data_IF_104451138749
#
_entry.id   IF_104451138749
#
_cell.length_a   1.000
_cell.length_b   1.000
_cell.length_c   1.000
_cell.angle_alpha   90.00
_cell.angle_beta   90.00
_cell.angle_gamma   90.00
#
_symmetry.space_group_name_H-M   'P 1'
#
loop_
_entity.id
_entity.type
_entity.pdbx_description
1 polymer ?
#
# COMPACT_ATOMS: atom_id res chain seq x y z
N UNK A 1 -5.15 10.34 -43.61
CA UNK A 1 -3.59 9.83 -43.06
C UNK A 1 -2.94 11.06 -42.10
N UNK A 2 -3.77 11.08 -40.53
CA UNK A 2 -2.85 12.37 -39.97
C UNK A 2 -2.55 11.38 -38.04
N UNK A 3 -3.11 10.33 -38.44
CA UNK A 3 -3.10 9.38 -37.08
C UNK A 3 -1.76 8.85 -36.32
N UNK A 4 -0.85 8.81 -37.49
CA UNK A 4 0.84 7.99 -37.28
C UNK A 4 1.62 9.02 -36.08
N UNK A 5 1.28 10.76 -36.33
CA UNK A 5 2.21 11.51 -36.04
C UNK A 5 2.17 11.81 -34.71
N UNK A 6 0.57 11.97 -33.79
CA UNK A 6 0.61 11.76 -33.06
C UNK A 6 0.95 10.80 -31.44
N UNK A 7 0.90 10.04 -32.51
CA UNK A 7 1.53 8.85 -31.34
C UNK A 7 2.70 9.00 -31.05
N UNK A 8 3.69 9.30 -32.17
CA UNK A 8 5.14 9.26 -31.82
C UNK A 8 5.48 10.76 -30.92
N UNK A 9 5.03 11.35 -30.62
CA UNK A 9 4.54 12.87 -30.01
C UNK A 9 4.43 12.29 -28.23
N UNK A 10 3.75 11.25 -28.49
CA UNK A 10 3.60 10.84 -27.03
C UNK A 10 4.57 10.17 -26.08
N UNK A 11 5.17 9.09 -26.89
CA UNK A 11 6.08 8.07 -26.55
C UNK A 11 7.12 9.29 -26.54
N UNK A 12 8.04 10.19 -27.35
CA UNK A 12 8.97 10.95 -26.99
C UNK A 12 8.54 11.67 -25.83
N UNK A 13 7.86 12.23 -25.19
CA UNK A 13 7.39 12.63 -24.10
C UNK A 13 7.49 11.93 -22.90
N UNK A 14 7.04 11.22 -22.82
CA UNK A 14 6.98 9.97 -21.55
C UNK A 14 8.39 9.67 -21.52
N UNK A 15 9.71 9.59 -23.09
CA UNK A 15 10.93 8.97 -22.16
C UNK A 15 11.74 9.97 -21.99
N UNK A 16 11.20 11.61 -22.19
CA UNK A 16 12.23 12.43 -21.93
C UNK A 16 11.71 12.79 -19.85
N UNK A 17 10.56 12.81 -19.33
CA UNK A 17 10.57 12.61 -18.04
C UNK A 17 11.42 11.59 -17.21
N UNK A 18 10.96 10.46 -17.74
CA UNK A 18 12.31 8.95 -17.26
C UNK A 18 13.31 9.67 -16.85
N UNK A 19 14.17 9.94 -18.30
CA UNK A 19 15.34 10.45 -18.05
C UNK A 19 15.69 12.02 -17.49
N UNK A 20 14.59 12.80 -17.21
CA UNK A 20 15.10 13.81 -16.23
C UNK A 20 15.08 13.23 -14.80
N UNK A 21 13.75 12.65 -14.13
CA UNK A 21 13.82 12.00 -13.09
C UNK A 21 14.83 11.09 -12.55
N UNK A 22 16.02 11.02 -13.21
CA UNK A 22 17.11 10.06 -12.53
C UNK A 22 18.46 10.99 -12.68
N UNK A 23 18.51 12.43 -13.27
CA UNK A 23 19.00 13.77 -12.62
C UNK A 23 19.39 14.98 -11.52
N UNK A 24 18.06 14.49 -11.27
CA UNK A 24 17.34 15.24 -10.17
C UNK A 24 17.95 15.12 -8.61
N UNK A 25 18.36 13.69 -8.27
CA UNK A 25 18.98 13.14 -6.98
C UNK A 25 19.76 13.65 -6.53
N UNK A 26 20.47 14.52 -6.98
CA UNK A 26 22.11 15.21 -6.00
C UNK A 26 21.81 16.73 -5.79
N UNK A 27 20.67 17.46 -6.00
CA UNK A 27 21.02 19.08 -5.74
C UNK A 27 19.75 19.35 -4.44
N UNK A 28 19.58 18.55 -3.32
CA UNK A 28 18.68 19.10 -3.01
C UNK A 28 19.16 18.55 -1.35
N UNK A 29 20.48 19.26 -1.28
CA UNK A 29 21.28 18.85 0.62
C UNK A 29 21.12 20.06 1.08
N UNK A 30 21.13 21.36 0.70
CA UNK A 30 21.56 22.58 1.52
C UNK A 30 19.86 23.44 1.17
N UNK A 31 18.60 23.02 1.62
CA UNK A 31 17.97 24.28 2.39
C UNK A 31 17.40 23.79 3.86
N UNK A 32 18.06 23.58 4.51
CA UNK A 32 17.98 23.53 5.70
C UNK A 32 17.67 24.98 7.02
N UNK A 33 16.77 24.82 6.92
CA UNK A 33 16.33 25.20 8.84
C UNK A 33 14.70 26.06 9.12
N UNK A 34 14.08 26.26 8.06
CA UNK A 34 12.96 27.19 8.07
C UNK A 34 11.21 26.28 7.69
N UNK A 35 11.36 25.31 7.20
CA UNK A 35 10.50 24.72 6.99
C UNK A 35 9.98 23.26 7.96
N UNK A 36 10.85 22.97 8.69
CA UNK A 36 10.30 22.36 9.63
C UNK A 36 8.88 22.04 10.21
N UNK A 37 8.23 23.61 11.00
CA UNK A 37 6.81 23.37 11.13
C UNK A 37 5.53 23.91 9.82
N UNK A 38 6.54 24.13 8.54
CA UNK A 38 5.00 23.89 7.38
C UNK A 38 5.43 22.19 7.08
N UNK A 39 6.14 21.79 6.74
CA UNK A 39 6.71 20.25 6.37
C UNK A 39 5.81 19.33 7.48
N UNK A 40 5.80 19.39 8.76
CA UNK A 40 4.79 18.61 9.94
C UNK A 40 3.66 19.39 9.71
N UNK A 41 3.14 20.14 9.83
CA UNK A 41 1.14 20.61 9.27
C UNK A 41 1.19 20.46 8.06
N UNK A 42 2.15 19.89 7.10
CA UNK A 42 1.58 19.20 5.77
C UNK A 42 1.19 17.78 5.99
N UNK A 43 2.35 17.36 6.67
CA UNK A 43 2.36 15.68 6.72
C UNK A 43 1.23 15.29 7.95
N UNK A 44 0.99 16.51 8.77
CA UNK A 44 0.26 16.06 9.87
C UNK A 44 -1.44 15.99 8.72
N UNK A 45 -1.92 17.21 8.31
CA UNK A 45 -3.18 17.03 7.61
C UNK A 45 -2.74 16.02 6.15
N UNK A 46 -2.12 15.77 5.54
CA UNK A 46 -2.13 14.52 5.06
C UNK A 46 -2.29 13.07 5.68
N UNK A 47 -1.83 12.98 6.45
CA UNK A 47 -1.99 12.21 7.85
C UNK A 47 -3.99 11.95 8.22
N UNK A 48 -3.80 13.13 8.62
CA UNK A 48 -5.33 13.18 8.95
C UNK A 48 -6.46 12.60 7.61
N UNK A 49 -6.17 13.22 6.88
CA UNK A 49 -7.09 13.01 5.55
C UNK A 49 -7.07 11.14 5.13
N UNK A 50 -5.58 10.97 5.15
CA UNK A 50 -5.38 9.01 4.75
C UNK A 50 -6.20 8.49 6.21
N UNK A 51 -6.18 8.89 7.44
CA UNK A 51 -6.34 8.05 8.64
C UNK A 51 -7.74 8.39 8.55
N UNK A 52 -8.80 9.67 8.71
CA UNK A 52 -10.26 9.39 8.26
C UNK A 52 -10.90 8.96 7.23
N UNK A 53 -9.99 8.79 6.18
CA UNK A 53 -10.83 7.70 4.59
C UNK A 53 -10.56 6.61 5.61
N UNK A 54 -9.13 5.72 5.90
CA UNK A 54 -9.80 4.59 6.19
C UNK A 54 -10.60 4.09 7.26
N UNK A 55 -10.95 5.19 7.94
CA UNK A 55 -12.24 5.09 9.24
C UNK A 55 -13.19 4.52 8.83
N UNK A 56 -13.54 5.64 7.48
CA UNK A 56 -14.98 5.34 6.73
C UNK A 56 -15.28 3.94 5.99
N UNK A 57 -14.04 3.23 5.71
CA UNK A 57 -13.92 2.09 5.91
C UNK A 57 -14.73 0.57 6.47
N UNK A 58 -15.84 0.11 5.96
CA UNK A 58 -16.51 -0.67 6.65
C UNK A 58 -16.80 -1.94 5.89
N UNK A 59 -16.11 -2.07 4.79
CA UNK A 59 -16.39 -3.55 4.11
C UNK A 59 -14.94 -4.39 4.62
N UNK A 60 -14.53 -5.46 5.37
CA UNK A 60 -13.39 -5.80 5.59
C UNK A 60 -12.37 -6.79 4.44
N UNK A 61 -13.40 -7.06 3.42
CA UNK A 61 -12.37 -7.24 2.28
C UNK A 61 -11.60 -6.17 2.05
N UNK A 62 -12.29 -5.26 1.43
CA UNK A 62 -11.23 -3.63 1.32
C UNK A 62 -10.76 -3.76 2.31
N UNK A 63 -10.51 -3.54 3.46
CA UNK A 63 -9.27 -3.85 4.25
C UNK A 63 -8.14 -4.61 4.46
N UNK A 64 -8.55 -5.86 3.91
CA UNK A 64 -7.43 -6.64 4.02
C UNK A 64 -6.75 -6.34 2.72
N UNK A 65 -7.07 -5.88 1.82
CA UNK A 65 -6.59 -5.49 0.21
C UNK A 65 -5.63 -4.38 0.58
N UNK A 66 -6.10 -3.37 1.32
CA UNK A 66 -5.31 -1.82 1.65
C UNK A 66 -4.48 -2.91 2.50
N UNK A 67 -4.32 -3.60 3.47
CA UNK A 67 -3.16 -4.26 4.16
C UNK A 67 -1.96 -5.34 3.71
N UNK A 68 -2.91 -5.63 2.70
CA UNK A 68 -2.06 -6.60 2.19
C UNK A 68 -1.51 -5.71 0.91
N UNK A 69 -1.74 -4.60 0.25
CA UNK A 69 -0.28 -3.84 -0.41
C UNK A 69 0.23 -2.71 0.49
N UNK A 70 -0.38 -2.50 1.58
CA UNK A 70 0.41 -1.79 2.11
C UNK A 70 1.95 -2.58 3.06
N UNK A 71 1.72 -3.80 3.10
CA UNK A 71 2.46 -4.41 3.62
C UNK A 71 4.04 -4.53 2.75
N UNK A 72 3.48 -4.30 1.32
CA UNK A 72 4.69 -4.83 0.28
C UNK A 72 5.54 -3.74 0.25
N UNK A 73 4.01 -2.20 -0.34
CA UNK A 73 4.67 -0.77 -0.20
C UNK A 73 5.45 -0.29 0.53
N UNK A 74 5.49 -0.56 2.30
CA UNK A 74 6.19 -0.34 3.22
C UNK A 74 7.20 -0.73 2.66
N UNK A 75 8.19 -1.37 2.40
CA UNK A 75 9.31 -1.88 2.09
C UNK A 75 10.05 -1.54 0.66
N UNK A 76 9.29 -1.38 -0.43
CA UNK A 76 9.77 -0.64 -1.21
C UNK A 76 8.84 -0.70 -2.66
N UNK A 77 9.31 -0.77 -4.16
CA UNK A 77 8.17 -0.87 -5.23
C UNK A 77 7.59 -2.65 -4.90
N UNK A 78 6.55 -2.36 -5.09
CA UNK A 78 5.74 -3.59 -5.38
C UNK A 78 6.25 -4.67 -6.52
N UNK A 79 6.69 -5.78 -6.42
CA UNK A 79 6.96 -6.96 -7.58
C UNK A 79 5.72 -7.22 -8.46
N UNK A 80 6.30 -8.09 -9.74
CA UNK A 80 4.75 -8.27 -10.65
C UNK A 80 4.16 -9.74 -9.83
N UNK A 81 5.32 -10.39 -9.25
CA UNK A 81 5.11 -11.77 -8.17
C UNK A 81 4.23 -11.29 -7.02
N UNK A 82 4.35 -10.34 -6.44
CA UNK A 82 3.90 -9.66 -5.34
C UNK A 82 2.29 -9.36 -5.67
N UNK A 83 2.18 -8.65 -6.88
CA UNK A 83 0.85 -8.10 -7.75
C UNK A 83 0.18 -9.16 -7.96
N UNK A 84 0.88 -10.30 -8.40
CA UNK A 84 0.04 -11.16 -8.99
C UNK A 84 -0.46 -12.54 -7.55
N UNK A 85 0.23 -12.46 -6.84
CA UNK A 85 -0.05 -13.21 -5.50
C UNK A 85 -1.16 -12.41 -4.68
N UNK A 86 -1.12 -11.04 -4.44
CA UNK A 86 -2.08 -10.02 -3.77
C UNK A 86 -3.37 -10.44 -4.73
N UNK A 87 -3.58 -10.66 -6.34
CA UNK A 87 -4.81 -11.02 -6.82
C UNK A 87 -4.78 -11.97 -6.48
N UNK A 88 -4.71 -13.20 -6.65
CA UNK A 88 -4.74 -14.45 -6.70
C UNK A 88 -5.46 -14.38 -4.91
N UNK A 89 -4.63 -13.94 -3.97
CA UNK A 89 -5.77 -14.14 -2.85
C UNK A 89 -6.77 -13.22 -2.37
N UNK A 90 -6.89 -12.15 -3.37
CA UNK A 90 -7.95 -11.77 -3.73
C UNK A 90 -9.51 -12.38 -4.24
N UNK A 91 -8.90 -12.87 -4.70
CA UNK A 91 -9.96 -13.70 -5.66
C UNK A 91 -10.33 -15.18 -4.88
N UNK A 92 -9.38 -16.14 -4.28
CA UNK A 92 -9.72 -17.49 -3.87
C UNK A 92 -9.53 -17.18 -2.32
N UNK A 93 -9.27 -16.51 -1.82
CA UNK A 93 -9.66 -16.37 -0.25
C UNK A 93 -10.43 -15.32 0.36
N UNK A 94 -10.56 -13.59 -0.45
CA UNK A 94 -11.55 -12.94 -0.12
C UNK A 94 -12.85 -13.18 -1.25
N UNK A 95 -12.88 -13.59 -1.38
CA UNK A 95 -14.05 -14.15 -2.85
C UNK A 95 -14.53 -13.11 -3.86
N UNK A 96 -13.60 -12.09 -3.61
CA UNK A 96 -13.93 -10.89 -4.62
C UNK A 96 -14.56 -11.24 -5.93
N UNK A 97 -16.00 -10.41 -6.82
CA UNK A 97 -15.92 -10.45 -8.06
C UNK A 97 -14.98 -10.01 -9.12
N UNK A 98 -14.05 -8.84 -8.56
CA UNK A 98 -13.29 -8.03 -9.84
C UNK A 98 -12.11 -7.80 -8.69
N UNK A 99 -11.06 -8.79 -8.34
CA UNK A 99 -10.22 -8.69 -7.55
C UNK A 99 -9.14 -7.46 -8.18
N UNK A 100 -8.95 -7.02 -9.46
CA UNK A 100 -8.66 -6.21 -9.99
C UNK A 100 -8.76 -4.55 -10.01
N UNK A 101 -9.99 -4.28 -9.79
CA UNK A 101 -11.16 -3.17 -9.68
C UNK A 101 -10.85 -2.63 -7.83
N UNK A 102 -11.06 -3.73 -7.45
CA UNK A 102 -10.75 -3.69 -5.64
C UNK A 102 -9.18 -3.38 -5.52
N UNK A 103 -8.11 -3.96 -5.97
CA UNK A 103 -6.55 -3.87 -5.98
C UNK A 103 -6.69 -2.08 -6.56
N UNK A 104 -6.65 -1.66 -7.60
CA UNK A 104 -6.97 -0.19 -7.83
C UNK A 104 -7.21 0.10 -6.68
N UNK A 105 -8.71 0.19 -6.27
CA UNK A 105 -9.20 1.18 -4.81
C UNK A 105 -8.42 0.92 -3.59
N UNK A 106 -8.24 -0.24 -3.70
CA UNK A 106 -7.43 -0.35 -1.82
C UNK A 106 -5.94 0.38 -2.91
N UNK A 107 -5.02 0.11 -3.93
CA UNK A 107 -3.77 1.09 -4.12
C UNK A 107 -4.07 2.47 -3.54
N UNK A 108 -5.05 2.95 -4.28
CA UNK A 108 -5.17 4.37 -3.80
C UNK A 108 -5.40 4.81 -2.69
N UNK A 109 -5.82 4.43 -1.87
CA UNK A 109 -5.93 3.96 0.13
C UNK A 109 -4.13 3.60 0.62
N UNK A 110 -3.43 3.40 0.05
CA UNK A 110 -1.65 3.34 0.28
C UNK A 110 -0.94 3.90 -0.05
N UNK A 111 -0.11 3.85 0.48
CA UNK A 111 1.30 4.62 0.48
C UNK A 111 2.81 4.60 0.72
N UNK A 112 3.88 4.59 -0.39
CA UNK A 112 5.10 3.79 -0.26
C UNK A 112 5.79 4.17 0.55
N UNK A 113 6.91 3.76 1.35
CA UNK A 113 7.41 3.92 2.22
C UNK A 113 6.70 3.94 3.77
N UNK A 114 5.41 4.36 4.04
CA UNK A 114 4.77 4.54 5.05
C UNK A 114 5.04 3.74 5.63
N UNK A 115 4.65 3.41 7.17
CA UNK A 115 4.95 2.44 8.09
C UNK A 115 3.68 1.50 7.92
N UNK A 116 3.46 0.39 7.77
CA UNK A 116 2.74 -0.61 7.72
C UNK A 116 1.65 -0.83 9.62
N UNK A 117 2.14 -0.61 10.62
CA UNK A 117 1.48 -0.37 11.84
C UNK A 117 0.18 1.01 11.76
N UNK A 118 0.70 2.06 10.69
CA UNK A 118 -0.33 2.53 10.83
C UNK A 118 -1.40 2.90 10.29
N UNK A 119 -1.74 1.94 9.40
CA UNK A 119 -2.97 1.55 8.14
C UNK A 119 -3.64 0.34 8.96
N UNK A 120 -2.19 -0.63 10.18
CA UNK A 120 -3.07 -1.21 10.52
C UNK A 120 -3.91 -0.95 11.75
N UNK A 121 -3.48 0.13 12.52
CA UNK A 121 -4.25 0.80 13.88
C UNK A 121 -5.76 0.85 13.53
N UNK A 122 -5.70 2.02 12.02
CA UNK A 122 -6.73 2.19 11.70
C UNK A 122 -8.12 1.31 11.19
N UNK A 123 -7.36 0.51 10.58
CA UNK A 123 -8.69 -0.55 10.71
C UNK A 123 -8.68 -1.69 11.20
N UNK A 124 -7.92 -2.02 12.51
CA UNK A 124 -7.93 -2.26 13.82
C UNK A 124 -9.60 -2.87 13.93
N UNK A 125 -9.96 -1.17 14.16
CA UNK A 125 -11.15 -1.52 14.94
C UNK A 125 -12.66 -2.01 14.23
N UNK A 126 -12.45 -2.10 12.78
CA UNK A 126 -12.85 -2.81 11.80
C UNK A 126 -12.98 -4.13 11.78
N UNK A 127 -11.65 -4.83 11.90
CA UNK A 127 -11.29 -6.28 11.71
C UNK A 127 -11.60 -7.18 13.16
N UNK A 128 -11.72 -6.49 14.20
CA UNK A 128 -12.24 -7.12 15.50
C UNK A 128 -13.42 -6.63 15.25
N UNK A 129 -14.21 -6.08 14.94
CA UNK A 129 -16.20 -6.40 14.66
C UNK A 129 -16.39 -7.15 13.45
N UNK A 130 -15.62 -7.18 12.85
CA UNK A 130 -16.13 -8.22 11.58
C UNK A 130 -15.71 -9.32 11.22
N UNK A 131 -14.78 -9.91 12.33
CA UNK A 131 -13.69 -10.93 11.71
C UNK A 131 -13.82 -11.77 12.90
N UNK A 132 -14.38 -12.96 13.10
CA UNK A 132 -14.68 -14.18 13.84
C UNK A 132 -12.90 -14.46 14.46
N UNK A 133 -12.63 -15.15 15.23
CA UNK A 133 -11.34 -15.69 15.83
C UNK A 133 -10.29 -16.58 14.88
N UNK A 134 -11.10 -17.23 13.77
CA UNK A 134 -10.09 -17.79 12.54
C UNK A 134 -10.44 -17.06 11.36
N UNK A 135 -11.23 -16.20 11.35
CA UNK A 135 -10.92 -15.10 10.13
C UNK A 135 -9.49 -14.30 10.29
N UNK A 136 -9.68 -13.97 11.82
CA UNK A 136 -8.22 -13.11 12.09
C UNK A 136 -7.18 -13.60 11.44
N UNK A 137 -7.13 -15.10 12.21
CA UNK A 137 -6.00 -16.04 12.04
C UNK A 137 -6.07 -15.81 10.02
N UNK A 138 -7.09 -16.39 9.41
CA UNK A 138 -6.75 -16.46 7.84
C UNK A 138 -6.17 -15.25 7.63
N UNK A 139 -6.38 -13.91 8.29
CA UNK A 139 -5.99 -12.50 7.50
C UNK A 139 -4.63 -12.42 7.66
N UNK A 140 -4.08 -13.01 9.43
CA UNK A 140 -2.28 -12.57 9.41
C UNK A 140 -1.94 -14.15 8.51
N UNK A 141 -2.26 -15.45 8.13
CA UNK A 141 -1.96 -16.19 6.94
C UNK A 141 -1.73 -15.52 5.55
N UNK A 142 -2.84 -14.83 5.23
CA UNK A 142 -3.26 -13.90 4.17
C UNK A 142 -1.77 -13.14 4.11
N UNK A 143 -1.33 -12.61 4.96
CA UNK A 143 -0.42 -11.24 4.96
C UNK A 143 1.39 -11.72 5.00
N UNK A 144 1.09 -13.26 5.79
CA UNK A 144 2.11 -14.06 5.59
C UNK A 144 2.90 -14.47 4.33
N UNK A 145 1.89 -15.19 3.66
CA UNK A 145 1.81 -15.47 2.14
C UNK A 145 2.19 -14.75 1.52
N UNK A 146 1.55 -13.26 1.42
CA UNK A 146 2.31 -11.78 0.05
C UNK A 146 3.39 -11.88 0.97
N UNK A 147 3.77 -11.24 1.87
CA UNK A 147 5.42 -11.64 2.47
C UNK A 147 6.12 -12.27 2.24
N UNK A 148 5.95 -13.70 1.72
CA UNK A 148 7.00 -14.78 1.34
C UNK A 148 6.51 -14.91 -0.36
N UNK A 149 5.66 -13.83 -1.00
CA UNK A 149 5.74 -14.13 -2.40
C UNK A 149 7.22 -13.95 -3.64
N UNK A 150 7.97 -12.95 -3.33
CA UNK A 150 8.92 -12.73 -4.20
C UNK A 150 10.28 -12.82 -3.74
N UNK A 151 10.16 -13.37 -2.27
CA UNK A 151 11.66 -12.80 -1.41
C UNK A 151 10.77 -13.37 0.12
N UNK A 152 12.05 -14.24 0.70
CA UNK A 152 11.85 -14.65 1.96
C UNK A 152 10.88 -13.07 2.63
N UNK A 153 10.39 -13.21 3.83
CA UNK A 153 9.89 -12.20 4.69
C UNK A 153 11.10 -11.44 5.25
N UNK A 154 10.87 -10.14 5.24
CA UNK A 154 12.19 -9.29 6.11
C UNK A 154 11.64 -9.55 7.20
N UNK A 155 12.47 -9.20 7.71
CA UNK A 155 12.00 -9.43 9.61
C UNK A 155 11.45 -8.19 9.75
N UNK A 156 11.45 -7.01 9.23
CA UNK A 156 10.34 -6.07 9.98
C UNK A 156 8.63 -6.01 8.88
N UNK A 157 8.00 -7.12 8.23
CA UNK A 157 7.31 -7.65 7.52
C UNK A 157 6.86 -8.96 8.72
N UNK A 158 7.72 -9.19 8.63
CA UNK A 158 7.62 -10.29 9.96
C UNK A 158 7.26 -9.97 11.34
N UNK A 159 7.76 -9.16 11.91
CA UNK A 159 7.47 -8.13 12.69
C UNK A 159 6.53 -7.52 12.75
N UNK A 160 5.99 -6.53 11.73
CA UNK A 160 4.44 -6.44 11.53
C UNK A 160 3.54 -7.36 11.60
N UNK A 161 3.54 -8.06 10.89
CA UNK A 161 2.13 -9.25 10.96
C UNK A 161 2.13 -10.09 12.15
N UNK A 162 2.66 -10.19 12.87
CA UNK A 162 3.10 -10.37 14.67
C UNK A 162 2.84 -9.75 15.20
N UNK A 163 2.88 -8.14 15.04
CA UNK A 163 2.31 -7.35 16.31
C UNK A 163 1.20 -7.46 15.69
N UNK A 164 0.04 -7.07 14.47
CA UNK A 164 -0.69 -7.28 13.92
C UNK A 164 -1.96 -8.05 14.79
N UNK A 165 -0.99 -9.93 14.70
CA UNK A 165 -1.62 -10.27 14.88
C UNK A 165 -1.82 -10.86 16.74
N UNK A 166 -1.09 -10.38 17.36
CA UNK A 166 -0.73 -9.78 18.70
C UNK A 166 -2.37 -9.06 19.28
N UNK A 167 -2.23 -7.87 18.59
CA UNK A 167 -2.94 -6.68 18.50
C UNK A 167 -4.88 -7.24 17.92
N UNK A 168 -4.76 -8.09 17.14
CA UNK A 168 -6.66 -9.04 16.94
C UNK A 168 -6.64 -9.88 17.68
N UNK A 169 -5.77 -10.27 18.77
CA UNK A 169 -6.49 -11.25 19.64
C UNK A 169 -6.77 -10.42 21.24
N UNK A 170 -6.12 -9.57 21.38
CA UNK A 170 -6.20 -8.71 22.55
C UNK A 170 -7.51 -7.71 22.60
#
# INVERSE_FOLDING_TARGET
MVVIIGVLAIVGGILIWVLRAHSAVTAVRDLDRDTKGLRRRIRHAVQDFAGGALRRINDPRLAAAILMIQLVRAEGAMSAEEKTEILDVMETKLGLPDPAATFEKAWGYTEPGRPFSIFADELLPLFRKSLDARERDDLVGMLRRIAAADAPPSDLQGEAVIRLKKRLRS
#
